data_IF_100891005609
#
_entry.id   IF_100891005609
#
_cell.length_a   1.000
_cell.length_b   1.000
_cell.length_c   1.000
_cell.angle_alpha   90.00
_cell.angle_beta   90.00
_cell.angle_gamma   90.00
#
_symmetry.space_group_name_H-M   'P 1'
#
loop_
_entity.id
_entity.type
_entity.pdbx_description
1 polymer ?
#
# COMPACT_ATOMS: atom_id res chain seq x y z
N UNK A 1 13.02 5.97 -14.86
CA UNK A 1 11.74 6.75 -15.24
C UNK A 1 11.64 8.08 -14.61
N UNK A 2 11.15 8.37 -15.75
CA UNK A 2 10.93 10.36 -15.31
C UNK A 2 9.74 10.32 -14.35
N UNK A 3 9.94 11.14 -13.57
CA UNK A 3 8.84 11.93 -11.98
C UNK A 3 7.77 12.15 -13.29
N UNK A 4 6.71 11.86 -12.68
CA UNK A 4 5.27 11.90 -12.93
C UNK A 4 4.74 13.09 -13.18
N UNK A 5 4.44 13.63 -14.59
CA UNK A 5 4.23 15.56 -14.62
C UNK A 5 2.74 15.65 -14.02
N UNK A 6 3.07 16.48 -12.94
CA UNK A 6 1.52 16.76 -12.30
C UNK A 6 1.51 18.34 -12.68
N UNK A 7 0.31 18.94 -13.30
CA UNK A 7 0.17 19.93 -13.16
C UNK A 7 0.45 21.36 -12.48
N UNK A 8 0.80 22.08 -12.23
CA UNK A 8 1.41 23.24 -11.47
C UNK A 8 2.45 23.07 -10.21
N UNK A 9 3.01 21.80 -10.52
CA UNK A 9 4.34 21.57 -10.00
C UNK A 9 5.42 21.37 -10.79
N UNK A 10 6.25 22.10 -10.57
CA UNK A 10 7.79 22.00 -11.23
C UNK A 10 8.81 20.94 -10.89
N UNK A 11 8.98 20.19 -9.42
CA UNK A 11 9.29 19.62 -8.63
C UNK A 11 8.49 18.98 -8.01
N UNK A 12 8.45 18.07 -7.32
CA UNK A 12 7.69 16.81 -6.09
C UNK A 12 8.39 16.90 -5.16
N UNK A 13 8.29 17.89 -4.22
CA UNK A 13 8.88 17.63 -2.80
C UNK A 13 8.06 16.45 -2.42
N UNK A 14 8.51 15.96 -0.89
CA UNK A 14 7.57 15.55 -0.21
C UNK A 14 6.46 16.56 0.42
N UNK A 15 4.91 15.92 0.46
CA UNK A 15 4.08 16.44 1.02
C UNK A 15 3.72 17.57 0.17
N UNK A 16 4.07 18.17 -1.08
CA UNK A 16 4.35 18.92 -1.82
C UNK A 16 2.31 18.91 -3.03
N UNK A 17 2.44 17.70 -3.57
CA UNK A 17 1.60 17.21 -4.36
C UNK A 17 0.76 16.48 -3.54
N UNK A 18 -1.35 17.56 -3.54
CA UNK A 18 -2.15 16.45 -2.68
C UNK A 18 -2.75 15.16 -3.55
N UNK A 19 -3.20 14.31 -2.52
CA UNK A 19 -3.54 12.98 -3.30
C UNK A 19 -4.71 12.95 -4.23
N UNK A 20 -5.89 14.40 -4.34
CA UNK A 20 -6.42 14.83 -5.08
C UNK A 20 -6.35 14.98 -6.22
N UNK A 21 -4.93 15.63 -6.18
CA UNK A 21 -4.00 16.24 -7.60
C UNK A 21 -3.55 14.92 -8.29
N UNK A 22 -3.20 13.96 -8.06
CA UNK A 22 -2.69 12.79 -8.23
C UNK A 22 -3.91 11.99 -9.26
N UNK A 23 -5.17 11.73 -8.26
CA UNK A 23 -6.26 11.07 -8.42
C UNK A 23 -6.37 12.21 -9.71
N UNK A 24 -6.40 12.98 -9.54
CA UNK A 24 -7.32 14.00 -10.75
C UNK A 24 -6.33 13.31 -12.23
N UNK A 25 -5.07 13.44 -12.18
CA UNK A 25 -4.00 12.69 -13.32
C UNK A 25 -4.65 11.76 -13.72
N UNK A 26 -4.81 10.98 -12.66
CA UNK A 26 -4.99 9.18 -12.95
C UNK A 26 -6.48 9.32 -13.89
N UNK A 27 -7.54 10.12 -13.45
CA UNK A 27 -8.54 10.06 -13.86
C UNK A 27 -9.26 8.78 -14.55
N UNK A 28 -9.31 8.65 -15.75
CA UNK A 28 -9.52 7.08 -16.61
C UNK A 28 -8.66 7.05 -17.49
N UNK A 29 -7.74 6.50 -16.28
CA UNK A 29 -6.34 5.94 -16.62
C UNK A 29 -6.30 4.67 -17.41
N UNK A 30 -5.48 4.99 -19.24
CA UNK A 30 -5.47 3.83 -20.14
C UNK A 30 -4.00 3.90 -20.75
N UNK A 31 -3.22 3.71 -19.49
CA UNK A 31 -1.58 3.51 -19.79
C UNK A 31 -1.61 1.77 -19.80
N UNK A 32 -2.62 1.09 -19.06
CA UNK A 32 -2.04 -0.45 -19.22
C UNK A 32 -3.48 -1.32 -19.83
N UNK A 33 -2.93 -2.30 -20.04
CA UNK A 33 -4.69 -2.95 -20.82
C UNK A 33 -5.76 -3.41 -19.64
N UNK A 34 -5.63 -3.29 -18.47
CA UNK A 34 -6.37 -3.57 -17.18
C UNK A 34 -7.43 -2.56 -17.44
N UNK A 35 -7.43 -1.55 -18.19
CA UNK A 35 -8.42 -0.97 -17.93
C UNK A 35 -9.57 -1.28 -19.24
N UNK A 36 -9.36 -2.28 -19.65
CA UNK A 36 -10.41 -3.24 -20.75
C UNK A 36 -11.41 -4.24 -19.71
N UNK A 37 -11.26 -4.31 -18.49
CA UNK A 37 -11.80 -5.00 -17.49
C UNK A 37 -12.14 -4.57 -16.56
N UNK A 38 -11.36 -3.74 -15.86
CA UNK A 38 -12.12 -2.83 -14.50
C UNK A 38 -13.15 -2.08 -14.71
N UNK A 39 -13.84 -2.54 -13.30
CA UNK A 39 -15.61 -1.46 -13.51
C UNK A 39 -14.77 -0.32 -13.01
N UNK A 40 -14.31 -0.38 -11.51
CA UNK A 40 -13.53 1.32 -11.14
C UNK A 40 -12.00 0.97 -11.11
N UNK A 41 -11.64 2.30 -10.97
CA UNK A 41 -10.36 2.42 -10.28
C UNK A 41 -10.62 2.32 -9.00
N UNK A 42 -9.41 1.63 -7.91
CA UNK A 42 -9.12 1.31 -6.67
C UNK A 42 -7.95 2.55 -6.05
N UNK A 43 -8.39 3.48 -6.06
CA UNK A 43 -6.77 4.52 -5.50
C UNK A 43 -5.74 4.40 -4.73
N UNK A 44 -6.80 4.67 -3.42
CA UNK A 44 -6.40 4.19 -2.04
C UNK A 44 -7.33 5.29 -1.22
N UNK A 45 -7.20 4.54 0.15
CA UNK A 45 -8.34 5.00 1.30
C UNK A 45 -7.37 5.53 2.36
N UNK A 46 -7.52 6.22 3.51
CA UNK A 46 -7.43 6.83 4.74
C UNK A 46 -7.05 7.85 4.52
N UNK A 47 -6.35 7.82 5.63
CA UNK A 47 -5.52 9.50 6.44
C UNK A 47 -4.47 10.03 5.11
N UNK A 48 -4.61 10.90 4.51
CA UNK A 48 -3.52 11.66 3.88
C UNK A 48 -2.50 12.19 4.40
N UNK A 49 -2.06 12.12 5.85
CA UNK A 49 -0.84 12.40 6.42
C UNK A 49 -0.69 11.14 7.31
N UNK A 50 -0.88 9.71 7.15
CA UNK A 50 -0.88 8.41 7.66
C UNK A 50 0.54 8.55 7.92
N UNK A 51 0.87 8.24 9.29
CA UNK A 51 2.31 7.67 9.90
C UNK A 51 2.68 5.90 9.26
N UNK A 52 1.70 5.35 9.44
CA UNK A 52 1.62 3.94 8.44
C UNK A 52 0.41 3.84 7.34
N UNK A 53 1.78 3.07 6.33
CA UNK A 53 0.77 2.91 4.84
C UNK A 53 1.02 1.52 4.36
N UNK A 54 -0.30 1.29 4.56
CA UNK A 54 0.08 -0.70 3.70
C UNK A 54 -0.93 -0.67 2.26
N UNK A 55 0.42 -1.35 1.80
CA UNK A 55 0.43 -1.61 0.50
C UNK A 55 0.66 -3.11 0.00
N UNK A 56 -1.00 -3.30 -0.59
CA UNK A 56 -1.04 -4.39 -1.39
C UNK A 56 -0.50 -4.62 -2.63
N UNK A 57 -1.21 -5.62 -3.36
CA UNK A 57 -0.76 -5.91 -4.94
C UNK A 57 -1.28 -5.33 -5.30
N UNK A 58 -2.82 -5.38 -6.07
CA UNK A 58 -4.05 -5.63 -6.60
C UNK A 58 -5.26 -5.54 -6.34
N UNK A 59 -6.13 -4.67 -6.63
CA UNK A 59 -8.05 -5.06 -6.45
C UNK A 59 -8.15 -6.13 -6.28
N UNK A 60 -9.14 -6.60 -5.72
CA UNK A 60 -9.60 -7.84 -5.80
C UNK A 60 -11.06 -7.80 -6.59
N UNK A 61 -11.67 -8.66 -6.44
CA UNK A 61 -13.31 -8.32 -7.46
C UNK A 61 -14.40 -7.13 -6.34
N UNK A 62 -14.29 -7.27 -5.11
CA UNK A 62 -14.84 -6.66 -4.41
C UNK A 62 -14.63 -4.91 -4.29
N UNK A 63 -13.62 -4.89 -4.26
CA UNK A 63 -12.93 -3.73 -4.39
C UNK A 63 -12.68 -3.42 -5.89
N UNK A 64 -13.18 -3.77 -7.20
CA UNK A 64 -12.81 -3.55 -8.18
C UNK A 64 -14.46 -3.12 -8.28
N UNK A 65 -15.67 -3.56 -7.81
CA UNK A 65 -16.77 -3.26 -7.99
C UNK A 65 -17.49 -1.98 -6.90
N UNK A 66 -16.62 -1.45 -5.98
CA UNK A 66 -16.79 -0.83 -4.75
C UNK A 66 -15.99 0.55 -5.01
N UNK A 67 -14.45 0.11 -5.82
CA UNK A 67 -14.04 1.61 -5.95
C UNK A 67 -12.72 1.71 -4.50
N UNK A 68 -13.05 0.79 -3.68
CA UNK A 68 -12.37 1.31 -2.28
C UNK A 68 -11.23 -0.22 -2.33
N UNK A 69 -10.02 -0.04 -1.64
CA UNK A 69 -8.98 -0.85 -1.35
C UNK A 69 -9.76 -1.59 -0.27
N UNK A 70 -9.18 -3.11 -0.09
CA UNK A 70 -9.62 -4.04 1.12
C UNK A 70 -10.68 -3.87 1.63
N UNK A 71 -11.70 -3.80 0.58
CA UNK A 71 -13.28 -4.25 0.91
C UNK A 71 -13.98 -5.68 1.23
N UNK A 72 -12.74 -6.53 0.59
CA UNK A 72 -13.56 -7.75 0.52
C UNK A 72 -13.22 -8.63 2.03
N UNK A 73 -13.48 -10.12 2.12
CA UNK A 73 -12.93 -10.93 3.52
C UNK A 73 -11.35 -10.30 3.74
N UNK A 74 -10.50 -10.52 3.01
CA UNK A 74 -9.03 -10.13 3.44
C UNK A 74 -8.96 -8.39 4.09
N UNK A 75 -9.77 -7.48 3.45
CA UNK A 75 -10.43 -6.74 4.24
C UNK A 75 -10.29 -6.50 5.41
N UNK A 76 -11.79 -6.94 5.34
CA UNK A 76 -12.09 -7.16 7.03
C UNK A 76 -10.93 -7.98 7.84
N UNK A 77 -10.22 -9.18 7.33
CA UNK A 77 -9.35 -9.87 8.22
C UNK A 77 -8.20 -8.16 8.59
N UNK A 78 -7.86 -7.86 7.72
CA UNK A 78 -6.90 -6.19 7.71
C UNK A 78 -7.29 -5.73 9.20
N UNK A 79 -8.62 -4.88 8.69
CA UNK A 79 -9.26 -4.43 9.76
C UNK A 79 -9.15 -5.14 11.53
N UNK A 80 -9.28 -6.44 11.31
CA UNK A 80 -9.48 -7.11 12.20
C UNK A 80 -8.19 -7.06 13.52
N UNK A 81 -7.11 -7.36 12.53
CA UNK A 81 -5.68 -6.95 13.05
C UNK A 81 -4.79 -6.30 12.92
N UNK A 82 -5.36 -5.11 12.79
CA UNK A 82 -5.28 -3.57 12.68
C UNK A 82 -4.78 -2.76 14.45
N UNK A 83 -5.90 -3.40 15.48
CA UNK A 83 -5.88 -2.78 16.66
C UNK A 83 -4.90 -3.96 17.10
N UNK A 84 -4.59 -4.66 17.13
CA UNK A 84 -2.84 -5.28 17.33
C UNK A 84 -1.71 -4.62 17.61
N UNK A 85 -1.48 -3.45 16.47
CA UNK A 85 -0.36 -2.43 16.25
C UNK A 85 -0.89 -1.55 17.09
N UNK A 86 -2.35 -1.03 17.79
CA UNK A 86 -2.67 0.00 18.17
C UNK A 86 -3.13 0.84 17.12
N UNK A 87 -3.35 0.27 15.92
CA UNK A 87 -3.63 1.27 14.95
C UNK A 87 -5.51 1.25 14.36
N UNK A 88 -6.12 2.14 14.16
CA UNK A 88 -7.25 2.30 13.52
C UNK A 88 -6.95 2.52 12.08
N UNK A 89 -8.19 2.38 11.33
CA UNK A 89 -8.35 2.28 9.78
C UNK A 89 -8.30 4.12 9.04
N UNK A 90 -8.94 4.24 9.79
CA UNK A 90 -8.47 5.80 9.73
C UNK A 90 -7.38 6.58 10.13
N UNK A 91 -6.06 6.10 10.89
CA UNK A 91 -5.33 6.55 11.21
C UNK A 91 -4.18 5.84 10.09
N UNK A 92 -4.50 5.17 9.25
CA UNK A 92 -3.58 4.56 8.40
C UNK A 92 -4.04 5.25 6.77
N UNK A 93 -3.22 4.83 6.26
CA UNK A 93 -3.24 4.95 4.58
C UNK A 93 -2.86 3.16 3.89
N UNK A 94 -3.94 2.77 2.87
CA UNK A 94 -4.05 1.74 2.46
C UNK A 94 -4.04 1.96 0.72
N UNK A 95 -3.11 1.27 0.08
CA UNK A 95 -3.43 1.28 -1.56
C UNK A 95 -2.48 0.29 -2.06
N UNK A 96 -2.58 -0.12 -3.25
CA UNK A 96 -2.73 -1.15 -4.25
C UNK A 96 -1.27 -0.63 -4.91
N UNK A 97 -0.25 -1.78 -5.52
CA UNK A 97 0.47 -1.37 -6.57
C UNK A 97 0.00 -1.41 -7.81
N UNK A 98 -1.32 -1.74 -7.97
CA UNK A 98 -1.93 -1.56 -9.28
C UNK A 98 -3.13 -0.94 -8.40
N UNK A 99 -3.52 -0.32 -9.32
CA UNK A 99 -4.75 0.76 -9.35
C UNK A 99 -6.12 -0.19 -10.02
N UNK A 100 -6.23 -1.29 -11.23
CA UNK A 100 -6.90 -1.73 -11.53
C UNK A 100 -6.90 -3.35 -11.44
N UNK A 101 -8.21 -3.83 -11.33
CA UNK A 101 -8.25 -5.62 -11.01
C UNK A 101 -7.66 -6.27 -12.10
N UNK A 102 -6.40 -7.16 -12.69
CA UNK A 102 -6.15 -8.03 -13.50
C UNK A 102 -7.41 -9.44 -13.37
N UNK A 103 -7.41 -9.98 -14.53
CA UNK A 103 -8.29 -10.09 -15.01
C UNK A 103 -8.12 -12.16 -14.19
N UNK A 104 -9.62 -12.22 -13.44
CA UNK A 104 -9.47 -13.40 -12.98
C UNK A 104 -8.84 -13.18 -11.84
N UNK A 105 -8.14 -12.27 -10.84
CA UNK A 105 -7.19 -11.79 -10.13
C UNK A 105 -5.76 -12.73 -10.29
N UNK A 106 -5.65 -12.90 -11.09
CA UNK A 106 -4.34 -13.31 -11.45
C UNK A 106 -3.39 -12.45 -11.10
N UNK A 107 -1.57 -13.09 -10.56
CA UNK A 107 -0.94 -12.14 -10.83
C UNK A 107 -0.50 -10.65 -11.02
N UNK A 108 0.10 -9.50 -11.47
CA UNK A 108 0.29 -7.78 -11.77
C UNK A 108 1.25 -8.79 -13.03
N UNK A 109 1.52 -8.37 -13.97
CA UNK A 109 2.30 -8.74 -15.10
C UNK A 109 3.44 -7.32 -15.11
N UNK A 110 5.02 -7.36 -15.15
CA UNK A 110 5.89 -6.78 -15.18
C UNK A 110 5.51 -5.05 -15.41
N UNK A 111 4.83 -4.75 -16.80
CA UNK A 111 4.37 -3.95 -17.78
C UNK A 111 3.46 -3.31 -16.93
N UNK A 112 2.06 -4.05 -16.44
CA UNK A 112 1.68 -3.59 -15.53
C UNK A 112 1.92 -2.65 -14.14
N UNK A 113 2.56 -3.51 -13.41
CA UNK A 113 3.97 -3.08 -12.77
C UNK A 113 4.51 -1.40 -13.17
N UNK A 114 5.10 -1.22 -14.09
CA UNK A 114 5.74 -0.19 -14.94
C UNK A 114 5.01 0.93 -14.73
N UNK A 115 3.64 0.35 -15.11
CA UNK A 115 2.39 1.60 -16.06
C UNK A 115 1.88 2.41 -14.89
N UNK A 116 1.60 1.64 -14.05
CA UNK A 116 0.70 2.07 -12.74
C UNK A 116 1.52 2.55 -11.91
N UNK A 117 2.75 1.47 -11.07
CA UNK A 117 3.75 2.37 -10.03
C UNK A 117 4.21 3.72 -10.14
N UNK A 118 4.39 4.80 -11.01
CA UNK A 118 4.45 5.76 -10.96
C UNK A 118 3.23 6.90 -9.89
N UNK A 119 2.00 6.01 -10.16
CA UNK A 119 0.42 6.62 -8.93
C UNK A 119 1.18 6.41 -7.43
N UNK A 120 1.36 5.25 -7.36
CA UNK A 120 1.89 4.45 -5.77
C UNK A 120 3.22 5.47 -5.37
N UNK A 121 4.48 5.86 -5.67
CA UNK A 121 5.13 6.47 -5.69
C UNK A 121 4.94 8.23 -5.74
N UNK A 122 3.67 8.65 -6.04
CA UNK A 122 3.54 9.80 -6.09
C UNK A 122 2.27 9.92 -4.49
N UNK A 123 1.86 8.91 -4.56
CA UNK A 123 1.11 8.83 -3.45
C UNK A 123 1.82 8.55 -2.33
N UNK A 124 2.91 7.29 -2.50
CA UNK A 124 3.79 7.58 -1.04
C UNK A 124 4.41 8.90 -0.67
N UNK A 125 4.88 9.82 -1.87
CA UNK A 125 5.84 11.33 -1.79
C UNK A 125 4.60 11.78 -1.16
N UNK A 126 3.27 12.01 -1.44
CA UNK A 126 2.36 12.52 -0.89
C UNK A 126 1.91 12.92 0.28
N UNK A 127 2.14 11.42 0.91
CA UNK A 127 1.79 11.35 2.34
C UNK A 127 2.83 11.18 3.36
N UNK A 128 4.30 10.62 2.47
CA UNK A 128 5.54 10.86 3.57
C UNK A 128 5.25 9.96 4.53
N UNK A 129 4.88 8.45 4.86
CA UNK A 129 4.83 7.78 5.93
C UNK A 129 6.15 7.78 6.04
N UNK A 130 5.81 6.87 8.09
CA UNK A 130 7.12 6.85 8.41
C UNK A 130 7.56 5.10 8.10
N UNK A 131 6.50 4.57 8.05
CA UNK A 131 6.75 3.05 7.85
C UNK A 131 5.51 2.65 6.78
N UNK A 132 5.97 1.88 5.72
CA UNK A 132 4.90 0.85 5.25
C UNK A 132 5.06 -0.22 4.92
N UNK A 133 4.22 -0.74 5.54
CA UNK A 133 3.92 -2.20 5.64
C UNK A 133 3.02 -3.22 4.15
N UNK A 134 4.34 -3.71 3.66
CA UNK A 134 3.99 -4.23 2.60
C UNK A 134 3.26 -5.61 2.40
N UNK A 135 2.40 -6.21 2.20
CA UNK A 135 1.47 -7.13 2.22
C UNK A 135 1.47 -8.19 1.04
N UNK A 136 2.23 -9.27 1.03
CA UNK A 136 2.65 -10.44 0.23
C UNK A 136 3.79 -10.18 -0.51
N UNK A 137 4.14 -10.70 -1.53
CA UNK A 137 5.87 -10.98 -2.50
C UNK A 137 5.60 -9.66 -3.45
N UNK A 138 4.41 -9.31 -4.27
CA UNK A 138 4.12 -8.53 -4.87
C UNK A 138 5.07 -6.84 -4.57
N UNK A 139 3.39 -6.72 -3.80
CA UNK A 139 3.93 -5.32 -2.98
C UNK A 139 5.42 -5.17 -2.50
N UNK A 140 5.84 -6.73 -1.67
CA UNK A 140 7.16 -6.68 -1.01
C UNK A 140 8.40 -6.34 -2.17
N UNK A 141 8.65 -6.73 -3.20
CA UNK A 141 9.25 -6.85 -4.37
C UNK A 141 9.54 -5.01 -4.90
N UNK A 142 8.35 -4.74 -5.19
CA UNK A 142 7.98 -3.70 -5.64
C UNK A 142 8.76 -2.18 -4.57
N UNK A 143 8.31 -2.31 -3.72
CA UNK A 143 8.51 -1.19 -2.45
C UNK A 143 10.42 -1.89 -1.98
N UNK A 144 10.75 -2.27 -1.78
CA UNK A 144 11.58 -3.29 -1.21
C UNK A 144 13.05 -3.49 -2.49
N UNK A 145 12.52 -3.36 -3.64
CA UNK A 145 13.40 -4.11 -5.00
C UNK A 145 14.42 -5.24 -5.06
N UNK A 146 13.32 -6.26 -4.66
CA UNK A 146 14.08 -6.96 -3.93
C UNK A 146 13.27 -8.70 -4.76
N UNK A 147 14.21 -9.81 -4.79
CA UNK A 147 13.40 -10.95 -5.51
C UNK A 147 13.15 -12.14 -4.24
N UNK A 148 13.43 -11.89 -3.27
CA UNK A 148 13.03 -12.39 -2.15
C UNK A 148 12.19 -13.24 -1.81
N UNK A 149 11.87 -13.79 -1.28
CA UNK A 149 10.22 -14.59 -0.95
C UNK A 149 9.81 -13.60 0.41
N UNK A 150 8.59 -13.84 0.35
CA UNK A 150 8.14 -13.25 1.32
C UNK A 150 8.46 -14.08 2.97
N UNK A 151 8.19 -15.10 2.93
CA UNK A 151 8.54 -15.95 4.09
C UNK A 151 10.00 -16.07 4.13
N UNK A 152 10.90 -15.52 3.61
CA UNK A 152 12.29 -15.32 4.84
C UNK A 152 12.35 -13.55 5.02
N UNK A 153 11.65 -12.70 4.61
CA UNK A 153 11.60 -11.68 4.88
C UNK A 153 10.71 -10.90 6.01
N UNK A 154 9.23 -11.32 5.85
CA UNK A 154 8.90 -11.08 6.99
C UNK A 154 9.26 -11.10 8.48
N UNK A 155 8.42 -10.12 9.28
CA UNK A 155 8.88 -10.01 10.81
C UNK A 155 10.00 -9.11 10.51
N UNK A 156 10.70 -8.30 9.87
CA UNK A 156 11.96 -7.71 9.66
C UNK A 156 11.57 -6.31 9.43
N UNK A 157 11.98 -4.79 9.90
CA UNK A 157 12.14 -3.56 9.46
C UNK A 157 13.36 -3.69 8.72
N UNK A 158 13.19 -2.83 6.95
CA UNK A 158 14.14 -2.38 6.37
C UNK A 158 14.15 -1.01 5.91
N UNK A 159 15.38 -0.13 6.64
CA UNK A 159 15.13 0.89 6.17
C UNK A 159 15.33 1.42 4.88
N UNK A 160 14.61 2.14 4.31
CA UNK A 160 14.69 2.36 2.83
C UNK A 160 14.22 4.18 2.46
N UNK A 161 15.46 4.73 2.74
CA UNK A 161 15.47 6.16 2.79
C UNK A 161 15.14 6.76 3.69
N UNK A 162 14.01 7.64 3.50
CA UNK A 162 13.14 8.14 4.69
C UNK A 162 12.41 7.31 5.83
N UNK A 163 11.72 6.21 5.04
CA UNK A 163 10.82 5.43 5.30
C UNK A 163 11.45 4.20 5.91
N UNK A 164 10.54 3.20 6.43
CA UNK A 164 10.87 2.22 7.25
C UNK A 164 9.82 0.87 6.46
N UNK A 165 10.35 0.01 5.80
CA UNK A 165 9.52 -0.84 5.33
C UNK A 165 9.61 -2.40 6.13
N UNK A 166 8.20 -2.86 6.54
CA UNK A 166 7.82 -4.14 7.37
C UNK A 166 7.05 -4.84 6.53
N UNK A 167 7.70 -6.30 5.59
CA UNK A 167 7.10 -7.41 5.10
C UNK A 167 6.35 -8.12 5.69
N UNK A 168 4.89 -8.44 5.31
CA UNK A 168 3.92 -9.70 5.96
C UNK A 168 3.62 -10.23 4.83
N UNK A 169 3.08 -11.40 5.39
CA UNK A 169 1.89 -12.27 4.35
C UNK A 169 0.37 -11.19 3.68
N UNK A 170 0.30 -11.40 2.84
CA UNK A 170 -0.92 -11.12 2.57
C UNK A 170 -2.47 -11.45 3.12
N UNK A 171 -3.17 -10.50 3.23
CA UNK A 171 -4.40 -11.24 4.74
C UNK A 171 -5.28 -12.36 3.55
N UNK A 172 -5.22 -12.43 2.46
CA UNK A 172 -5.75 -13.34 1.57
C UNK A 172 -5.47 -14.64 1.92
N UNK A 173 -3.54 -14.89 1.92
CA UNK A 173 -3.31 -15.75 2.18
C UNK A 173 -3.19 -16.52 2.80
N UNK A 174 -3.38 -15.80 4.27
CA UNK A 174 -2.92 -15.98 5.40
C UNK A 174 -4.81 -16.77 5.97
N UNK A 175 -5.60 -15.78 5.84
CA UNK A 175 -7.04 -16.45 6.04
C UNK A 175 -7.04 -18.03 5.37
N UNK A 176 -6.17 -18.63 4.26
CA UNK A 176 -6.54 -20.05 3.83
C UNK A 176 -5.37 -20.71 4.76
N UNK A 177 -4.72 -20.10 5.54
CA UNK A 177 -3.45 -20.73 6.27
C UNK A 177 -3.40 -20.45 7.67
N UNK A 178 -4.28 -21.23 8.63
CA UNK A 178 -3.77 -20.41 10.16
C UNK A 178 -2.34 -20.52 10.46
N UNK A 179 -1.99 -21.42 10.44
CA UNK A 179 -0.10 -21.04 10.96
C UNK A 179 0.47 -19.53 9.91
N UNK A 180 0.29 -19.31 9.02
CA UNK A 180 0.34 -17.94 8.42
C UNK A 180 -0.49 -16.74 8.90
N UNK A 181 -1.81 -16.74 9.47
CA UNK A 181 -2.74 -16.08 10.19
C UNK A 181 -1.58 -15.80 11.72
N UNK A 182 -1.30 -16.64 12.37
CA UNK A 182 -0.58 -16.55 13.84
C UNK A 182 0.31 -15.56 13.41
N UNK A 183 1.45 -15.98 11.99
CA UNK A 183 2.36 -15.19 12.19
C UNK A 183 1.96 -13.82 11.58
N UNK A 184 1.32 -13.54 10.85
CA UNK A 184 0.57 -11.85 10.40
C UNK A 184 0.29 -11.12 11.75
N UNK A 185 -0.43 -12.07 12.78
CA UNK A 185 -0.95 -11.36 14.23
C UNK A 185 0.65 -11.17 14.41
N UNK A 186 1.26 -12.01 14.82
CA UNK A 186 2.44 -11.66 15.36
C UNK A 186 3.66 -10.47 14.94
N UNK A 187 3.46 -10.48 13.18
CA UNK A 187 3.93 -9.05 12.70
C UNK A 187 3.08 -7.83 12.97
N UNK A 188 1.99 -7.89 13.52
CA UNK A 188 1.12 -6.92 13.56
C UNK A 188 1.43 -6.31 15.16
N UNK A 189 1.86 -7.78 15.82
CA UNK A 189 2.12 -7.16 17.22
C UNK A 189 4.17 -6.23 17.37
N UNK A 190 4.21 -6.72 16.23
CA UNK A 190 6.07 -6.39 15.76
C UNK A 190 5.77 -4.96 15.73
N UNK A 191 4.53 -4.75 14.73
CA UNK A 191 4.51 -2.99 14.37
C UNK A 191 3.92 -2.27 15.73
N UNK A 192 3.21 -2.43 16.51
CA UNK A 192 2.70 -2.05 17.59
C UNK A 192 3.75 -1.35 18.55
N UNK A 193 4.71 -2.70 18.72
CA UNK A 193 5.62 -2.57 19.42
C UNK A 193 6.88 -1.43 18.75
N UNK A 194 6.73 -1.53 17.39
CA UNK A 194 8.07 -0.90 16.82
C UNK A 194 7.53 0.77 16.91
N UNK A 195 6.40 1.34 17.07
CA UNK A 195 5.33 2.37 16.85
C UNK A 195 5.64 2.99 18.12
N UNK A 196 5.35 2.31 19.64
CA UNK A 196 5.46 2.56 20.53
C UNK A 196 7.19 3.09 21.21
N UNK A 197 8.39 2.48 20.26
CA UNK A 197 9.62 2.71 20.58
C UNK A 197 10.28 4.04 19.99
N UNK A 198 9.12 4.28 18.80
CA UNK A 198 9.53 5.75 17.95
C UNK A 198 8.00 6.51 17.76
N UNK A 199 8.10 6.96 18.78
CA UNK A 199 6.93 7.48 18.88
C UNK A 199 6.68 8.41 17.49
N UNK A 200 5.69 9.26 17.06
CA UNK A 200 5.49 10.36 15.77
C UNK A 200 6.66 10.92 16.50
N UNK A 201 6.79 12.35 15.61
CA UNK A 201 7.48 13.51 16.59
C UNK A 201 6.37 13.98 17.31
N UNK A 202 6.39 14.71 18.46
CA UNK A 202 5.23 15.74 18.33
C UNK A 202 4.84 17.20 17.58
N UNK A 203 4.17 17.42 17.35
CA UNK A 203 4.06 18.09 15.58
C UNK A 203 4.32 18.94 16.48
N UNK A 204 5.45 20.14 16.08
CA UNK A 204 6.25 21.46 16.18
C UNK A 204 4.69 21.94 15.63
N UNK A 205 4.06 22.05 16.66
CA UNK A 205 2.66 23.26 16.95
C UNK A 205 3.29 24.47 17.18
N UNK A 206 4.52 25.24 16.40
CA UNK A 206 4.06 26.76 16.17
C UNK A 206 4.33 27.03 15.11
#
# INVERSE_FOLDING_TARGET
MGVMHIPGHSHQAPREVALEEIEAVLGDCHLCQLYQSRHNIVFGVGNPRARVMFIGEAPGRNEDLQGEPFVGAAGEDLNGILSLAGLKREDVYIANVLKCRPPGNRNPRPEEVLACSPFLREQIRSIWPDIIVTLGNPATHFVLKTEIGITKLRGRFHQMGHFVVMPTFHPAAALRNPAWQELLEEDFKMLGDYLERHPAPEDASE
#
